data_IF_511668078478
#
_entry.id   IF_511668078478
#
_cell.length_a   1.000
_cell.length_b   1.000
_cell.length_c   1.000
_cell.angle_alpha   90.00
_cell.angle_beta   90.00
_cell.angle_gamma   90.00
#
_symmetry.space_group_name_H-M   'P 1'
#
loop_
_entity.id
_entity.type
_entity.pdbx_description
1 polymer ?
#
# COMPACT_ATOMS: atom_id res chain seq x y z
N UNK A 1 -35.49 -20.89 11.82
CA UNK A 1 -34.65 -19.72 11.73
C UNK A 1 -33.65 -19.55 10.69
N UNK A 2 -33.03 -20.75 10.13
CA UNK A 2 -31.80 -20.91 9.44
C UNK A 2 -32.31 -20.52 7.83
N UNK A 3 -33.19 -21.09 7.68
CA UNK A 3 -34.42 -21.05 6.18
C UNK A 3 -34.38 -19.60 6.04
N UNK A 4 -35.14 -18.64 7.06
CA UNK A 4 -35.75 -17.69 7.17
C UNK A 4 -33.76 -16.16 6.65
N UNK A 5 -32.97 -16.91 6.91
CA UNK A 5 -32.02 -16.07 7.06
C UNK A 5 -31.11 -16.28 5.84
N UNK A 6 -31.54 -17.21 4.90
CA UNK A 6 -30.89 -17.67 3.95
C UNK A 6 -31.69 -16.94 2.87
N UNK A 7 -33.18 -17.30 3.00
CA UNK A 7 -33.72 -16.24 2.22
C UNK A 7 -33.90 -15.09 2.12
N UNK A 8 -33.13 -14.22 3.46
CA UNK A 8 -32.95 -12.89 3.33
C UNK A 8 -32.45 -12.62 2.50
N UNK A 9 -30.95 -12.84 2.80
CA UNK A 9 -29.80 -12.77 1.99
C UNK A 9 -30.11 -13.10 0.28
N UNK A 10 -31.22 -14.33 -0.14
CA UNK A 10 -31.67 -14.18 -1.74
C UNK A 10 -32.32 -13.62 -1.88
N UNK A 11 -33.07 -12.52 -1.12
CA UNK A 11 -34.12 -11.15 -1.91
C UNK A 11 -32.96 -10.36 -1.49
N UNK A 12 -31.92 -9.99 -0.77
CA UNK A 12 -31.53 -8.60 -1.01
C UNK A 12 -30.45 -8.84 -2.22
N UNK A 13 -29.98 -9.99 -2.37
CA UNK A 13 -28.92 -10.48 -4.08
C UNK A 13 -30.16 -9.74 -5.19
N UNK A 14 -31.49 -9.70 -5.21
CA UNK A 14 -31.90 -9.63 -6.61
C UNK A 14 -32.55 -8.08 -6.77
N UNK A 15 -32.36 -7.53 -6.08
CA UNK A 15 -32.31 -6.00 -5.93
C UNK A 15 -31.42 -5.56 -6.02
N UNK A 16 -30.31 -5.69 -6.12
CA UNK A 16 -28.43 -4.92 -6.37
C UNK A 16 -28.60 -5.33 -8.23
N UNK A 17 -29.55 -4.41 -8.71
CA UNK A 17 -29.03 -5.08 -10.52
C UNK A 17 -28.28 -3.51 -10.73
N UNK A 18 -27.06 -3.56 -9.97
CA UNK A 18 -26.45 -1.89 -10.24
C UNK A 18 -24.67 -2.13 -11.13
N UNK A 19 -24.65 -1.42 -12.33
CA UNK A 19 -23.31 -1.45 -12.98
C UNK A 19 -22.62 -0.93 -12.06
N UNK A 20 -21.99 -1.60 -10.83
CA UNK A 20 -20.78 -1.10 -10.71
C UNK A 20 -19.47 -2.85 -10.25
N UNK A 21 -18.63 -2.47 -10.26
CA UNK A 21 -17.43 -3.56 -10.08
C UNK A 21 -17.05 -3.86 -8.52
N UNK A 22 -18.51 -4.16 -8.05
CA UNK A 22 -18.39 -4.62 -6.67
C UNK A 22 -17.15 -6.33 -6.78
N UNK A 23 -16.02 -6.42 -6.39
CA UNK A 23 -15.52 -7.33 -5.99
C UNK A 23 -15.90 -7.68 -4.86
N UNK A 24 -17.12 -8.39 -4.41
CA UNK A 24 -17.66 -9.08 -3.51
C UNK A 24 -16.62 -9.66 -2.43
N UNK A 25 -16.16 -8.98 -1.68
CA UNK A 25 -15.65 -9.58 -0.64
C UNK A 25 -17.01 -10.23 0.14
N UNK A 26 -17.42 -11.63 0.27
CA UNK A 26 -18.57 -11.53 0.90
C UNK A 26 -18.08 -11.42 2.46
N UNK A 27 -18.20 -10.64 3.38
CA UNK A 27 -18.46 -10.66 4.77
C UNK A 27 -18.38 -11.98 5.25
N UNK A 28 -17.39 -12.82 5.43
CA UNK A 28 -17.15 -14.18 5.27
C UNK A 28 -17.02 -14.64 6.66
N UNK A 29 -16.70 -13.56 7.64
CA UNK A 29 -16.37 -13.32 9.50
C UNK A 29 -16.96 -12.63 10.29
N UNK A 30 -17.11 -12.87 11.19
CA UNK A 30 -17.54 -12.21 12.31
C UNK A 30 -16.38 -10.68 12.10
N UNK A 31 -15.68 -11.10 12.20
CA UNK A 31 -14.07 -10.03 12.17
C UNK A 31 -14.12 -9.00 10.77
N UNK A 32 -14.56 -9.23 9.64
CA UNK A 32 -14.67 -8.61 8.61
C UNK A 32 -15.61 -7.63 8.97
N UNK A 33 -16.85 -8.57 9.81
CA UNK A 33 -17.89 -7.34 10.45
C UNK A 33 -17.26 -5.74 10.66
N UNK A 34 -16.40 -6.28 12.45
CA UNK A 34 -15.87 -5.68 13.01
C UNK A 34 -15.29 -4.44 12.58
N UNK A 35 -14.59 -4.85 11.47
CA UNK A 35 -13.63 -4.07 10.96
C UNK A 35 -14.46 -2.68 10.18
N UNK A 36 -15.25 -3.09 8.91
CA UNK A 36 -16.15 -2.77 8.27
C UNK A 36 -17.22 -1.61 8.95
N UNK A 37 -17.27 -2.10 10.61
CA UNK A 37 -18.35 -1.60 11.63
C UNK A 37 -17.62 -0.26 11.90
N UNK A 38 -16.09 -0.41 12.09
CA UNK A 38 -15.49 0.26 12.80
C UNK A 38 -15.09 1.70 11.68
N UNK A 39 -14.81 0.87 10.48
CA UNK A 39 -14.15 1.90 9.34
C UNK A 39 -15.41 2.92 9.14
N UNK A 40 -16.81 2.35 9.27
CA UNK A 40 -17.63 3.40 8.49
C UNK A 40 -18.29 3.99 9.62
N UNK A 41 -17.63 4.04 10.62
CA UNK A 41 -17.91 4.61 12.41
C UNK A 41 -17.01 5.76 11.87
N UNK A 42 -15.41 5.69 11.85
CA UNK A 42 -14.49 6.76 11.29
C UNK A 42 -15.04 7.16 10.37
N UNK A 43 -15.25 6.91 9.10
CA UNK A 43 -15.77 7.46 7.97
C UNK A 43 -16.86 8.50 8.05
N UNK A 44 -18.22 7.88 8.90
CA UNK A 44 -19.29 8.89 9.03
C UNK A 44 -18.81 10.34 9.99
N UNK A 45 -17.70 10.07 10.92
CA UNK A 45 -17.28 10.83 11.80
C UNK A 45 -16.87 11.79 11.49
N UNK A 46 -15.84 11.63 10.59
CA UNK A 46 -14.63 12.52 9.27
C UNK A 46 -16.01 13.51 8.44
N UNK A 47 -16.70 12.61 7.45
CA UNK A 47 -17.76 13.34 7.01
C UNK A 47 -18.46 14.66 7.50
N UNK A 48 -19.47 14.10 8.74
CA UNK A 48 -19.54 15.02 9.38
C UNK A 48 -19.30 16.54 9.93
N UNK A 49 -17.56 15.49 10.59
CA UNK A 49 -16.69 16.88 10.98
C UNK A 49 -16.03 17.82 9.58
N UNK A 50 -16.09 17.75 8.26
CA UNK A 50 -15.70 17.68 7.39
C UNK A 50 -16.68 18.70 6.89
N UNK A 51 -17.80 18.79 6.87
CA UNK A 51 -18.97 19.21 6.41
C UNK A 51 -19.59 20.25 7.01
N UNK A 52 -19.12 19.94 8.66
CA UNK A 52 -19.72 21.15 10.13
C UNK A 52 -18.68 21.78 9.23
N UNK A 53 -17.31 22.10 9.17
CA UNK A 53 -16.33 22.71 9.01
C UNK A 53 -16.45 23.74 8.02
N UNK A 54 -16.57 22.84 7.04
CA UNK A 54 -16.93 23.90 5.57
C UNK A 54 -18.35 24.71 5.47
N UNK A 55 -19.22 24.56 6.17
CA UNK A 55 -20.26 25.15 6.60
C UNK A 55 -20.03 26.98 7.16
N UNK A 56 -19.28 26.55 8.76
CA UNK A 56 -18.95 27.62 9.38
C UNK A 56 -17.71 28.05 8.70
N UNK A 57 -16.89 27.71 7.25
CA UNK A 57 -15.87 28.91 6.50
C UNK A 57 -16.97 29.09 5.76
N UNK A 58 -18.20 29.21 5.01
CA UNK A 58 -18.91 29.75 4.28
C UNK A 58 -19.07 31.18 3.98
N UNK A 59 -18.84 31.36 5.01
CA UNK A 59 -19.08 32.79 5.33
C UNK A 59 -17.92 33.60 5.71
N UNK A 60 -16.72 33.18 5.78
CA UNK A 60 -15.15 33.56 6.04
C UNK A 60 -14.84 34.62 5.06
N UNK A 61 -14.56 36.01 4.89
CA UNK A 61 -14.18 36.20 3.71
C UNK A 61 -12.84 36.00 2.81
N UNK A 62 -12.34 35.76 1.51
CA UNK A 62 -11.20 34.80 1.05
C UNK A 62 -10.30 36.32 0.96
N UNK A 63 -10.55 37.06 1.53
CA UNK A 63 -9.55 37.84 1.87
C UNK A 63 -8.01 37.74 2.56
N UNK A 64 -6.94 36.79 2.35
CA UNK A 64 -6.17 36.60 2.73
C UNK A 64 -5.79 36.07 4.36
N UNK A 65 -6.95 35.71 4.82
CA UNK A 65 -7.33 35.14 6.13
C UNK A 65 -6.97 33.26 6.47
N UNK A 66 -5.79 33.50 7.09
CA UNK A 66 -5.60 32.56 7.63
C UNK A 66 -5.89 31.65 8.36
N UNK A 67 -6.67 31.81 9.44
CA UNK A 67 -8.04 31.03 9.38
C UNK A 67 -8.77 30.58 8.99
N UNK A 68 -8.83 30.66 7.70
CA UNK A 68 -10.02 30.20 6.89
C UNK A 68 -8.80 28.85 6.01
N UNK A 69 -7.83 28.70 6.23
CA UNK A 69 -6.49 27.95 5.21
C UNK A 69 -6.49 27.18 7.13
N UNK A 70 -6.20 27.51 8.06
CA UNK A 70 -6.34 26.56 9.09
C UNK A 70 -7.65 25.93 9.38
N UNK A 71 -8.99 26.50 9.48
CA UNK A 71 -10.26 25.82 9.45
C UNK A 71 -10.53 25.24 8.33
N UNK A 72 -9.99 24.85 7.22
CA UNK A 72 -9.99 24.06 6.40
C UNK A 72 -9.22 22.85 6.53
N UNK A 73 -8.09 23.09 7.05
CA UNK A 73 -6.91 22.18 7.65
C UNK A 73 -7.16 21.49 8.79
N UNK A 74 -7.76 22.13 9.77
CA UNK A 74 -8.58 21.40 10.56
C UNK A 74 -10.29 21.00 10.62
N UNK A 75 -10.43 20.98 9.14
CA UNK A 75 -11.70 20.16 8.70
C UNK A 75 -12.21 18.73 8.92
N UNK A 76 -11.09 18.31 8.51
CA UNK A 76 -10.61 17.22 8.52
C UNK A 76 -9.76 16.32 9.84
N UNK A 77 -9.61 16.77 11.06
CA UNK A 77 -9.42 16.23 12.27
C UNK A 77 -9.90 17.29 13.26
N UNK A 78 -10.75 16.12 14.09
CA UNK A 78 -11.25 16.48 15.27
C UNK A 78 -10.65 15.52 16.05
N UNK A 79 -10.96 16.00 17.79
CA UNK A 79 -9.81 15.16 18.59
C UNK A 79 -10.19 13.43 18.63
N UNK A 80 -11.42 13.48 18.33
CA UNK A 80 -12.15 11.85 18.39
C UNK A 80 -11.79 11.13 17.38
N UNK A 81 -11.22 11.90 15.48
CA UNK A 81 -10.54 11.01 14.93
C UNK A 81 -9.62 9.93 15.14
N UNK A 82 -8.68 10.08 15.76
CA UNK A 82 -7.53 9.34 16.52
C UNK A 82 -7.90 8.50 16.93
N UNK A 83 -8.61 7.92 17.96
CA UNK A 83 -9.57 7.11 19.16
C UNK A 83 -10.07 6.00 18.19
N UNK A 84 -11.15 6.88 17.11
CA UNK A 84 -11.95 6.00 16.20
C UNK A 84 -10.26 5.07 14.57
N UNK A 85 -9.49 5.89 14.57
CA UNK A 85 -8.76 5.61 13.32
C UNK A 85 -8.03 4.31 14.17
N UNK A 86 -7.67 4.51 15.52
CA UNK A 86 -7.09 3.45 16.44
C UNK A 86 -7.93 1.77 16.33
N UNK A 87 -9.30 2.32 16.73
CA UNK A 87 -10.48 1.01 17.09
C UNK A 87 -10.55 0.80 15.30
N UNK A 88 -10.21 1.23 13.84
CA UNK A 88 -10.73 0.83 13.03
C UNK A 88 -9.60 -0.28 12.86
N UNK A 89 -7.85 0.05 12.89
CA UNK A 89 -6.59 -0.37 12.78
C UNK A 89 -7.02 -2.10 13.66
N UNK A 90 -6.99 -1.93 14.94
CA UNK A 90 -7.28 -2.93 15.78
C UNK A 90 -8.03 -3.99 15.42
N UNK A 91 -9.04 -3.66 14.26
CA UNK A 91 -10.12 -4.46 13.85
C UNK A 91 -9.27 -5.43 12.58
N UNK A 92 -8.58 -4.66 11.70
CA UNK A 92 -7.77 -4.73 10.47
C UNK A 92 -7.51 -6.63 10.88
N UNK A 93 -7.78 -7.27 9.95
CA UNK A 93 -7.73 -8.75 9.67
C UNK A 93 -5.74 -9.45 10.12
N UNK A 94 -5.36 -8.33 9.12
CA UNK A 94 -4.09 -9.07 8.82
C UNK A 94 -2.85 -8.73 9.74
N UNK A 95 -3.25 -7.98 10.84
CA UNK A 95 -2.79 -7.46 11.59
C UNK A 95 -3.23 -8.36 12.90
N UNK A 96 -3.64 -8.88 13.34
CA UNK A 96 -4.05 -10.47 13.92
C UNK A 96 -3.36 -11.38 13.58
N UNK A 97 -2.90 -11.61 12.57
CA UNK A 97 -2.21 -12.52 11.87
C UNK A 97 -0.85 -12.75 12.09
N UNK A 98 -0.08 -11.46 12.33
CA UNK A 98 0.78 -11.35 12.88
C UNK A 98 1.31 -11.88 14.31
N UNK A 99 2.39 -12.94 14.70
CA UNK A 99 2.42 -13.28 16.05
C UNK A 99 3.76 -12.96 16.83
N UNK A 100 3.90 -11.68 17.47
CA UNK A 100 5.09 -11.31 18.10
C UNK A 100 6.07 -12.84 18.55
N UNK A 101 6.99 -12.77 18.33
CA UNK A 101 8.50 -13.45 18.75
C UNK A 101 9.22 -13.30 20.41
N UNK A 102 8.74 -11.71 20.63
CA UNK A 102 9.52 -11.38 21.31
C UNK A 102 8.97 -9.49 21.52
N UNK A 103 9.54 -8.84 22.39
CA UNK A 103 9.22 -7.38 22.83
C UNK A 103 9.64 -6.29 21.88
N UNK A 104 10.34 -6.67 20.58
CA UNK A 104 10.72 -5.83 19.75
C UNK A 104 9.95 -5.84 18.21
N UNK A 105 8.99 -7.19 18.52
CA UNK A 105 8.53 -7.44 17.52
C UNK A 105 7.26 -6.83 17.63
N UNK A 106 6.83 -6.44 19.11
CA UNK A 106 5.97 -6.18 19.48
C UNK A 106 5.81 -4.30 19.42
N UNK A 107 7.00 -4.10 19.13
CA UNK A 107 6.97 -2.68 19.10
C UNK A 107 7.04 -2.42 17.55
N UNK A 108 7.52 -3.35 16.85
CA UNK A 108 6.99 -2.92 15.25
C UNK A 108 5.90 -3.37 14.79
N UNK A 109 5.27 -4.18 15.43
CA UNK A 109 3.36 -4.31 14.93
C UNK A 109 2.47 -3.05 15.67
N UNK A 110 3.23 -2.41 16.65
CA UNK A 110 2.38 -1.30 17.33
C UNK A 110 2.63 0.01 16.42
N UNK A 111 3.72 0.21 15.78
CA UNK A 111 4.42 1.42 14.77
C UNK A 111 4.19 0.46 13.30
N UNK A 112 3.28 -0.28 12.80
CA UNK A 112 2.85 -1.06 11.49
C UNK A 112 1.45 -0.25 12.03
N UNK A 113 0.77 -0.27 13.02
CA UNK A 113 -0.69 -0.11 13.26
C UNK A 113 -0.48 1.08 13.16
N UNK A 114 0.21 2.30 13.86
CA UNK A 114 -0.05 3.80 14.25
C UNK A 114 0.26 3.87 13.08
N UNK A 115 1.12 3.60 11.67
CA UNK A 115 0.99 4.09 10.19
C UNK A 115 -0.28 3.72 9.84
N UNK A 116 -0.37 2.38 9.78
CA UNK A 116 -1.72 2.37 9.16
C UNK A 116 -2.87 3.30 9.69
N UNK A 117 -3.08 3.81 11.33
CA UNK A 117 -3.97 4.83 11.50
C UNK A 117 -4.14 5.81 10.71
N UNK A 118 -2.80 6.30 10.40
CA UNK A 118 -2.32 7.37 9.55
C UNK A 118 -3.01 7.11 8.30
N UNK A 119 -2.49 6.23 7.90
CA UNK A 119 -3.26 5.49 6.27
C UNK A 119 -4.54 5.65 5.93
N UNK A 120 -5.11 5.10 6.91
CA UNK A 120 -7.03 5.54 7.32
C UNK A 120 -7.61 6.82 7.12
N UNK A 121 -7.09 7.31 8.13
CA UNK A 121 -7.42 9.17 8.10
C UNK A 121 -6.44 9.98 6.47
N UNK A 122 -6.10 9.64 6.37
CA UNK A 122 -5.72 10.07 4.68
C UNK A 122 -6.30 9.37 3.75
N UNK A 123 -6.48 8.52 3.93
CA UNK A 123 -7.24 7.86 2.48
C UNK A 123 -9.17 8.49 2.64
N UNK A 124 -9.29 8.32 4.04
CA UNK A 124 -10.73 8.86 4.54
C UNK A 124 -10.95 10.71 3.65
N UNK A 125 -10.37 11.24 3.98
CA UNK A 125 -9.69 12.64 3.88
C UNK A 125 -9.92 12.53 2.49
N UNK A 126 -9.20 12.14 1.42
CA UNK A 126 -8.99 12.14 -0.07
C UNK A 126 -10.23 11.50 -1.05
N UNK A 127 -10.73 10.65 -0.32
CA UNK A 127 -12.13 10.05 -0.87
C UNK A 127 -13.67 10.18 -0.11
N UNK A 128 -13.80 11.58 0.40
CA UNK A 128 -15.01 11.95 1.92
C UNK A 128 -16.31 11.90 0.49
N UNK A 129 -15.93 11.67 -0.88
CA UNK A 129 -17.07 11.71 -1.64
C UNK A 129 -17.51 9.90 -2.33
N UNK A 130 -16.88 9.37 -1.64
CA UNK A 130 -16.88 8.13 -2.46
C UNK A 130 -17.80 7.38 -1.40
N UNK A 131 -18.05 5.77 -1.46
CA UNK A 131 -19.01 5.19 -0.81
C UNK A 131 -18.03 4.93 0.49
N UNK A 132 -18.47 4.55 1.80
CA UNK A 132 -17.41 4.41 2.75
C UNK A 132 -17.10 3.17 2.50
N UNK A 133 -17.77 2.14 2.21
CA UNK A 133 -17.16 0.49 2.06
C UNK A 133 -16.01 0.21 1.15
N UNK A 134 -16.39 1.27 -0.12
CA UNK A 134 -15.02 1.40 -1.40
C UNK A 134 -14.09 1.79 0.06
N UNK A 135 -13.73 2.71 0.07
CA UNK A 135 -12.97 3.12 0.87
C UNK A 135 -12.35 2.45 2.00
N UNK A 136 -12.91 1.49 2.45
CA UNK A 136 -12.95 0.42 3.69
C UNK A 136 -12.07 -0.53 2.85
N UNK A 137 -12.17 -1.31 1.52
CA UNK A 137 -11.21 -2.56 0.62
C UNK A 137 -10.32 -1.41 0.15
N UNK A 138 -10.16 -0.15 -0.44
CA UNK A 138 -8.75 0.23 -0.51
C UNK A 138 -8.34 0.14 0.38
N UNK A 139 -8.73 0.55 1.48
CA UNK A 139 -7.51 0.60 2.81
C UNK A 139 -6.99 -0.93 3.11
N UNK A 140 -7.94 -2.10 3.22
CA UNK A 140 -7.31 -3.27 3.79
C UNK A 140 -6.60 -3.95 2.42
N UNK A 141 -6.86 -3.40 1.36
CA UNK A 141 -5.69 -3.86 0.07
C UNK A 141 -4.65 -3.17 0.19
N UNK A 142 -4.35 -1.56 0.56
CA UNK A 142 -3.15 -1.22 0.73
C UNK A 142 -2.11 -1.74 1.63
N UNK A 143 -2.88 -2.28 3.12
CA UNK A 143 -2.40 -2.66 3.81
C UNK A 143 -1.52 -4.30 3.43
N UNK A 144 -2.92 -4.76 2.82
CA UNK A 144 -2.45 -6.56 2.36
C UNK A 144 -1.02 -6.18 1.50
N UNK A 145 -1.12 -5.33 0.29
CA UNK A 145 -0.09 -5.16 -0.38
C UNK A 145 1.50 -4.75 0.37
N UNK A 146 1.20 -3.48 0.96
CA UNK A 146 2.44 -3.72 1.71
C UNK A 146 3.09 -4.29 2.66
N UNK A 147 2.07 -5.19 3.65
CA UNK A 147 2.66 -5.79 5.05
C UNK A 147 2.58 -7.19 5.01
N UNK A 148 1.67 -7.93 3.54
CA UNK A 148 1.59 -9.24 3.58
C UNK A 148 2.43 -10.23 3.24
N UNK A 149 3.36 -9.93 2.49
CA UNK A 149 4.67 -10.64 2.32
C UNK A 149 5.67 -10.96 3.47
N UNK A 150 5.47 -9.43 3.81
CA UNK A 150 6.57 -9.76 5.42
C UNK A 150 6.10 -10.53 6.14
N UNK A 151 4.80 -10.37 6.81
CA UNK A 151 4.13 -10.84 7.67
C UNK A 151 3.98 -12.50 7.55
N UNK A 152 4.43 -13.06 5.75
CA UNK A 152 3.99 -14.57 5.20
C UNK A 152 5.53 -14.79 5.91
N UNK A 153 6.17 -14.60 5.36
CA UNK A 153 8.12 -14.33 5.59
C UNK A 153 7.95 -14.61 6.79
N UNK A 154 7.56 -13.67 7.71
CA UNK A 154 7.74 -13.92 9.13
C UNK A 154 7.36 -15.39 10.08
N UNK A 155 6.01 -15.72 9.89
CA UNK A 155 5.59 -17.14 9.55
C UNK A 155 6.30 -18.03 9.23
N UNK A 156 6.64 -17.98 7.80
CA UNK A 156 7.95 -18.86 7.64
C UNK A 156 9.28 -18.86 8.19
N UNK A 157 9.57 -18.03 9.33
CA UNK A 157 10.51 -18.06 10.02
C UNK A 157 11.67 -17.11 9.63
N UNK A 158 11.38 -15.95 8.81
CA UNK A 158 12.18 -15.08 8.38
C UNK A 158 11.81 -13.86 9.91
N UNK A 159 13.29 -13.41 10.12
CA UNK A 159 13.27 -11.80 10.90
C UNK A 159 12.97 -10.75 10.68
N UNK A 160 11.98 -10.58 11.02
CA UNK A 160 11.24 -9.00 10.28
C UNK A 160 12.00 -8.40 10.83
N UNK A 161 13.11 -8.04 12.09
CA UNK A 161 13.57 -6.68 12.38
C UNK A 161 15.34 -7.18 11.48
N UNK A 162 15.83 -8.17 11.39
CA UNK A 162 16.89 -8.15 10.80
C UNK A 162 16.14 -7.57 8.99
N UNK A 163 15.67 -8.28 8.76
CA UNK A 163 15.05 -7.67 7.19
C UNK A 163 14.99 -5.97 7.32
N UNK A 164 14.39 -5.09 7.74
CA UNK A 164 13.92 -3.75 7.63
C UNK A 164 15.11 -3.21 8.25
N UNK A 165 16.58 -3.72 8.66
CA UNK A 165 17.88 -3.20 9.35
C UNK A 165 18.72 -3.22 7.71
N UNK A 166 18.54 -4.74 7.25
CA UNK A 166 18.96 -4.35 5.97
C UNK A 166 18.37 -3.79 4.75
N UNK A 167 17.14 -3.60 4.56
CA UNK A 167 16.68 -2.63 3.96
C UNK A 167 17.09 -0.91 4.02
N UNK A 168 16.89 -0.23 5.64
CA UNK A 168 17.63 0.56 6.14
C UNK A 168 19.00 1.12 5.34
N UNK A 169 19.89 -0.21 5.60
CA UNK A 169 21.53 0.07 4.92
C UNK A 169 21.35 0.35 3.64
N UNK A 170 20.71 -0.44 2.90
CA UNK A 170 20.73 -0.22 1.36
C UNK A 170 20.00 1.09 1.15
N UNK A 171 19.25 1.51 1.51
CA UNK A 171 18.25 2.49 1.09
C UNK A 171 18.46 3.82 1.30
N UNK A 172 19.35 3.65 2.97
CA UNK A 172 19.59 4.90 3.76
C UNK A 172 21.17 5.98 2.88
N UNK A 173 22.15 4.65 2.30
CA UNK A 173 23.33 4.76 1.63
C UNK A 173 23.25 5.30 0.22
N UNK A 174 21.89 5.52 -0.43
CA UNK A 174 21.34 5.52 -1.38
C UNK A 174 20.46 6.61 -1.79
N UNK A 175 21.13 7.59 -1.69
CA UNK A 175 19.76 9.43 -1.89
C UNK A 175 19.09 9.09 -3.00
N UNK A 176 19.73 8.48 -4.77
CA UNK A 176 19.23 8.37 -5.44
C UNK A 176 17.95 7.97 -5.32
N UNK A 177 17.98 6.51 -5.09
CA UNK A 177 16.65 5.72 -4.42
C UNK A 177 15.79 6.08 -3.47
N UNK A 178 16.37 7.37 -3.07
CA UNK A 178 15.02 7.78 -1.97
C UNK A 178 14.30 9.20 -2.88
N UNK A 179 14.94 9.62 -3.78
CA UNK A 179 14.26 10.72 -5.13
C UNK A 179 13.10 10.25 -5.08
N UNK A 180 12.19 11.17 -5.11
CA UNK A 180 10.66 11.29 -5.31
C UNK A 180 10.70 11.22 -6.50
N UNK A 181 11.49 11.51 -7.53
CA UNK A 181 11.24 11.33 -8.93
C UNK A 181 11.68 9.81 -9.87
N UNK A 182 12.48 9.13 -8.90
CA UNK A 182 12.34 7.77 -9.19
C UNK A 182 10.93 6.99 -8.48
N UNK A 183 10.39 6.94 -8.25
CA UNK A 183 8.58 6.57 -7.53
C UNK A 183 7.96 6.54 -8.60
N UNK A 184 7.66 8.35 -9.19
CA UNK A 184 6.90 8.96 -9.84
C UNK A 184 7.19 8.69 -11.43
N UNK A 185 8.03 8.14 -11.99
CA UNK A 185 8.51 7.88 -13.02
C UNK A 185 7.28 7.49 -14.13
N UNK A 186 6.01 6.54 -13.62
CA UNK A 186 5.46 6.23 -14.43
C UNK A 186 3.74 6.93 -14.48
N UNK A 187 3.57 7.41 -13.40
CA UNK A 187 2.44 8.78 -13.08
C UNK A 187 2.69 10.05 -14.37
N UNK A 188 3.95 10.45 -14.55
CA UNK A 188 2.99 11.36 -15.35
C UNK A 188 3.05 10.52 -16.99
N UNK A 189 3.13 9.03 -17.60
CA UNK A 189 2.57 8.49 -18.33
C UNK A 189 1.06 8.40 -18.57
N UNK A 190 0.30 8.21 -17.47
CA UNK A 190 -1.08 8.53 -17.40
C UNK A 190 -1.85 7.39 -17.63
N UNK A 191 -2.79 6.78 -16.72
CA UNK A 191 -3.99 5.99 -17.48
C UNK A 191 -4.76 6.85 -16.30
N UNK A 192 -5.30 7.64 -17.22
CA UNK A 192 -6.01 8.94 -17.25
C UNK A 192 -7.71 8.01 -16.98
N UNK A 193 -8.55 8.43 -16.28
CA UNK A 193 -9.83 7.45 -16.89
C UNK A 193 -10.73 7.45 -18.08
N UNK A 194 -10.32 8.30 -18.65
CA UNK A 194 -10.57 8.13 -20.05
C UNK A 194 -9.55 7.27 -20.95
N UNK A 195 -8.63 6.91 -20.51
CA UNK A 195 -7.88 5.90 -21.25
C UNK A 195 -7.89 4.65 -20.54
N UNK A 196 -8.52 4.36 -19.13
CA UNK A 196 -8.75 3.02 -18.66
C UNK A 196 -10.00 2.45 -19.11
N UNK A 197 -10.57 3.33 -19.84
CA UNK A 197 -12.10 2.57 -21.03
C UNK A 197 -11.57 1.83 -21.77
N UNK A 198 -10.87 2.51 -22.44
CA UNK A 198 -10.11 1.93 -23.73
C UNK A 198 -9.17 1.13 -23.65
N UNK A 199 -8.50 0.50 -22.51
CA UNK A 199 -7.69 -0.64 -21.96
C UNK A 199 -8.06 -1.15 -21.27
N UNK A 200 -9.30 -1.10 -20.81
CA UNK A 200 -9.70 -2.16 -20.02
C UNK A 200 -11.27 -3.33 -21.25
N UNK A 201 -10.62 -4.45 -21.95
CA UNK A 201 -11.04 -5.32 -21.92
C UNK A 201 -11.24 -6.05 -21.15
N UNK A 202 -12.25 -6.68 -20.62
CA UNK A 202 -12.81 -7.52 -19.41
C UNK A 202 -11.76 -8.88 -19.37
N UNK A 203 -10.63 -8.38 -18.20
CA UNK A 203 -9.62 -9.58 -17.80
C UNK A 203 -9.15 -9.13 -16.27
N UNK A 204 -8.95 -10.01 -15.35
CA UNK A 204 -9.00 -9.84 -13.90
C UNK A 204 -7.71 -9.10 -14.13
N UNK A 205 -6.19 -9.37 -14.70
CA UNK A 205 -5.25 -9.20 -14.25
C UNK A 205 -4.57 -7.75 -14.60
N UNK A 206 -5.64 -7.20 -15.41
CA UNK A 206 -5.10 -6.08 -16.10
C UNK A 206 -5.61 -4.83 -14.91
N UNK A 207 -6.72 -5.52 -14.53
CA UNK A 207 -7.84 -4.62 -13.27
C UNK A 207 -6.98 -4.27 -12.13
N UNK A 208 -6.17 -5.67 -11.81
CA UNK A 208 -5.40 -5.59 -10.67
C UNK A 208 -3.73 -4.35 -10.75
N UNK A 209 -3.36 -4.53 -11.82
CA UNK A 209 -2.41 -3.95 -11.67
C UNK A 209 -2.97 -2.57 -11.78
N UNK A 210 -3.88 -1.74 -12.38
CA UNK A 210 -3.94 -0.82 -12.06
C UNK A 210 -4.61 -0.28 -10.82
N UNK A 211 -5.33 -1.67 -10.37
CA UNK A 211 -5.52 -0.99 -8.30
C UNK A 211 -4.36 -1.27 -7.98
N UNK A 212 -3.63 -2.07 -8.16
CA UNK A 212 -2.22 -1.95 -7.28
C UNK A 212 -1.52 -0.50 -7.55
N UNK A 213 -1.11 0.10 -8.89
CA UNK A 213 -0.98 0.91 -9.17
C UNK A 213 -1.11 2.70 -8.64
N UNK A 214 -2.48 2.76 -8.26
CA UNK A 214 -3.47 3.51 -8.04
C UNK A 214 -3.02 3.23 -6.00
N UNK A 215 -2.85 1.99 -5.68
CA UNK A 215 -3.07 1.91 -4.19
C UNK A 215 -1.82 2.53 -3.62
N UNK A 216 -0.44 2.27 -4.19
CA UNK A 216 0.71 2.34 -4.31
C UNK A 216 0.62 4.04 -3.88
N UNK A 217 0.30 4.99 -4.39
CA UNK A 217 0.08 6.34 -4.77
C UNK A 217 0.05 6.94 -3.10
N UNK A 218 -0.96 6.14 -2.44
CA UNK A 218 -1.35 6.66 -1.26
C UNK A 218 -0.22 6.20 0.20
N UNK A 219 0.12 5.28 -0.04
CA UNK A 219 1.23 5.54 1.31
C UNK A 219 2.11 6.03 1.05
N UNK A 220 2.56 6.57 -0.63
CA UNK A 220 3.96 7.85 -0.81
C UNK A 220 3.41 9.16 -0.19
N UNK A 221 2.42 9.38 0.02
CA UNK A 221 1.79 10.73 0.65
C UNK A 221 2.26 10.36 1.72
N UNK A 222 2.38 9.35 2.51
CA UNK A 222 2.90 9.28 4.01
C UNK A 222 3.62 9.18 4.27
N UNK A 223 4.49 8.74 3.35
CA UNK A 223 5.80 7.81 3.73
C UNK A 223 7.04 9.05 2.84
N UNK A 224 7.15 9.54 1.68
CA UNK A 224 7.36 10.43 0.96
C UNK A 224 7.09 11.69 1.42
N UNK A 225 6.42 11.75 1.94
CA UNK A 225 6.08 13.58 2.86
C UNK A 225 5.91 14.08 1.78
N UNK A 226 5.02 14.18 0.74
CA UNK A 226 4.44 14.80 -0.29
C UNK A 226 4.49 16.20 -0.47
N UNK A 227 4.48 16.84 -1.07
CA UNK A 227 4.31 18.42 -1.20
C UNK A 227 3.03 19.43 -0.78
N UNK A 228 2.15 18.16 -1.13
CA UNK A 228 0.11 18.46 -0.45
C UNK A 228 0.10 17.91 0.80
N UNK A 229 1.15 17.19 1.74
CA UNK A 229 0.63 16.47 2.59
C UNK A 229 -0.27 17.00 3.20
N UNK A 230 -1.64 16.62 4.08
CA UNK A 230 -2.77 17.39 4.31
C UNK A 230 -1.89 17.61 5.58
N UNK A 231 -2.43 19.24 5.43
CA UNK A 231 -2.07 19.87 6.88
C UNK A 231 -2.21 19.26 8.61
N UNK A 232 -3.43 18.38 7.87
CA UNK A 232 -4.00 18.00 9.45
C UNK A 232 -3.06 17.02 10.09
N UNK A 233 -2.67 15.64 8.97
CA UNK A 233 -1.49 14.50 9.46
C UNK A 233 -0.30 15.54 9.61
N UNK A 234 0.15 16.41 9.63
CA UNK A 234 0.94 17.48 10.19
C UNK A 234 0.84 17.79 11.91
N UNK A 235 -0.47 18.06 11.52
CA UNK A 235 -0.75 18.49 12.92
C UNK A 235 -0.93 17.53 14.41
N UNK A 236 -1.56 15.99 13.47
CA UNK A 236 -1.49 15.08 14.03
C UNK A 236 -0.42 14.34 14.93
N UNK A 237 0.88 14.37 13.59
CA UNK A 237 2.22 14.46 13.90
C UNK A 237 2.95 14.70 14.98
N UNK A 238 2.82 16.13 14.59
CA UNK A 238 3.15 17.43 15.70
C UNK A 238 2.60 17.14 17.11
N UNK A 239 1.19 16.94 17.23
CA UNK A 239 1.09 16.86 18.48
C UNK A 239 1.13 15.48 19.49
N UNK A 240 1.13 14.09 18.37
CA UNK A 240 2.05 13.01 18.81
C UNK A 240 3.33 13.06 19.67
N UNK A 241 4.19 13.61 18.28
CA UNK A 241 5.41 14.08 18.75
C UNK A 241 5.91 14.90 19.43
N UNK A 242 5.40 15.69 20.09
CA UNK A 242 4.94 16.91 20.77
C UNK A 242 6.36 17.73 20.18
N UNK A 243 5.82 17.91 18.50
CA UNK A 243 6.60 19.42 18.20
C UNK A 243 6.67 20.53 17.92
N UNK A 244 6.25 20.94 18.74
CA UNK A 244 6.00 22.54 19.37
C UNK A 244 6.03 23.18 17.85
N UNK A 245 5.72 23.02 16.75
CA UNK A 245 5.07 23.81 15.73
C UNK A 245 3.36 24.26 16.21
N UNK A 246 3.55 25.47 16.46
CA UNK A 246 2.22 26.12 16.27
C UNK A 246 1.07 25.90 14.99
N UNK A 247 0.28 25.77 15.31
CA UNK A 247 -1.06 24.90 14.19
C UNK A 247 -0.65 25.60 13.07
N UNK A 248 -1.18 27.25 13.20
CA UNK A 248 -0.64 27.75 12.81
C UNK A 248 0.78 27.74 11.95
N UNK A 249 2.26 27.60 11.83
CA UNK A 249 3.05 27.30 11.10
C UNK A 249 2.96 25.99 10.22
N UNK A 250 2.06 25.17 10.16
CA UNK A 250 1.88 23.89 9.75
C UNK A 250 1.77 23.92 7.76
N UNK A 251 0.92 24.84 8.08
CA UNK A 251 1.12 24.97 6.39
C UNK A 251 2.37 25.56 5.74
N UNK A 252 3.29 26.36 6.63
CA UNK A 252 4.75 26.43 6.18
C UNK A 252 5.39 25.24 5.40
N UNK A 253 5.20 24.91 4.20
CA UNK A 253 6.32 23.92 3.80
C UNK A 253 7.45 23.96 4.01
N UNK A 254 8.39 25.56 4.55
CA UNK A 254 10.11 24.58 5.22
C UNK A 254 9.88 23.99 6.77
N UNK A 255 8.79 24.76 7.53
CA UNK A 255 8.34 24.38 8.94
C UNK A 255 8.35 23.16 9.02
N UNK A 256 7.01 22.73 7.80
CA UNK A 256 6.87 21.46 7.70
C UNK A 256 8.21 20.22 7.90
N UNK A 257 8.68 20.30 6.37
CA UNK A 257 9.66 19.47 5.79
C UNK A 257 10.84 19.52 7.41
N UNK A 258 11.39 20.24 7.92
CA UNK A 258 12.45 20.63 8.95
C UNK A 258 11.88 19.70 10.39
N UNK A 259 10.38 20.34 10.44
CA UNK A 259 9.81 19.10 11.23
C UNK A 259 9.74 17.44 10.82
N UNK A 260 9.48 16.99 9.91
CA UNK A 260 9.93 15.82 9.26
C UNK A 260 10.98 15.16 9.59
N UNK A 261 11.82 16.06 8.80
CA UNK A 261 13.21 15.95 9.52
C UNK A 261 14.00 15.10 10.40
N UNK A 262 13.57 16.24 10.92
CA UNK A 262 14.01 16.41 12.42
C UNK A 262 13.71 15.28 13.39
N UNK A 263 12.19 14.90 13.14
CA UNK A 263 11.17 13.47 13.14
C UNK A 263 11.39 12.61 12.97
N UNK A 264 11.61 11.97 11.77
CA UNK A 264 12.07 10.99 10.79
C UNK A 264 12.25 10.04 11.67
N UNK A 265 13.32 10.18 12.48
CA UNK A 265 13.48 8.44 13.42
C UNK A 265 12.18 8.09 14.25
N UNK A 266 11.65 9.11 14.67
CA UNK A 266 10.27 9.21 15.87
C UNK A 266 9.56 8.71 15.10
N UNK A 267 9.12 9.07 14.17
CA UNK A 267 7.95 9.37 12.68
C UNK A 267 7.96 7.92 12.47
N UNK A 268 9.17 7.25 12.11
CA UNK A 268 9.10 5.91 11.21
C UNK A 268 10.60 4.76 11.83
N UNK A 269 10.29 4.92 13.24
CA UNK A 269 11.58 3.95 13.73
C UNK A 269 11.87 2.28 13.19
N UNK A 270 10.50 2.03 12.60
CA UNK A 270 11.04 0.19 11.74
C UNK A 270 11.21 0.73 10.87
N UNK A 271 11.79 1.39 10.32
CA UNK A 271 12.11 1.96 8.46
C UNK A 271 11.17 1.45 7.45
N UNK A 272 10.08 1.66 7.91
CA UNK A 272 8.67 1.14 6.94
C UNK A 272 8.54 1.88 6.01
N UNK A 273 8.93 2.89 5.64
CA UNK A 273 9.29 3.56 4.48
C UNK A 273 10.41 2.92 3.43
N UNK A 274 11.63 2.33 4.20
CA UNK A 274 12.23 1.79 3.03
C UNK A 274 11.51 -0.11 2.85
N UNK A 275 10.57 -0.28 3.70
CA UNK A 275 9.77 -1.62 3.13
C UNK A 275 9.30 -1.12 2.18
N UNK A 276 8.52 0.15 2.24
CA UNK A 276 7.68 0.61 1.29
C UNK A 276 8.40 1.11 -0.28
N UNK A 277 9.55 1.36 0.27
CA UNK A 277 10.73 1.45 -1.17
C UNK A 277 11.17 0.13 -1.91
N UNK A 278 10.97 -0.65 -0.82
CA UNK A 278 11.38 -2.21 -1.43
C UNK A 278 10.12 -2.67 -2.15
N UNK A 279 9.05 -2.48 -2.32
CA UNK A 279 7.90 -3.07 -2.54
C UNK A 279 7.47 -2.11 -3.96
N UNK A 280 7.58 -0.99 -4.30
CA UNK A 280 7.02 -0.06 -5.04
C UNK A 280 8.55 -0.08 -6.12
N UNK A 281 9.30 -0.54 -6.15
CA UNK A 281 10.71 0.10 -6.71
C UNK A 281 10.40 -1.31 -7.90
N UNK A 282 10.29 -2.28 -7.25
CA UNK A 282 9.87 -3.38 -8.57
C UNK A 282 8.35 -2.98 -9.34
N UNK A 283 7.63 -2.72 -8.98
CA UNK A 283 6.30 -2.30 -9.38
C UNK A 283 6.34 -1.44 -10.28
N UNK A 284 6.97 -0.34 -9.90
CA UNK A 284 7.21 0.82 -10.82
C UNK A 284 8.59 0.35 -12.10
N UNK A 285 9.45 -0.21 -11.73
CA UNK A 285 10.11 -1.06 -12.83
C UNK A 285 9.71 -1.67 -13.86
N UNK A 286 8.42 -2.37 -13.47
CA UNK A 286 8.31 -3.68 -14.33
C UNK A 286 6.60 -3.49 -14.81
N UNK A 287 6.20 -1.53 -14.01
CA UNK A 287 4.89 -1.71 -14.87
C UNK A 287 4.66 -0.90 -16.18
N UNK A 288 5.53 -0.11 -16.79
CA UNK A 288 5.27 -0.14 -18.26
C UNK A 288 5.33 -1.25 -18.97
N UNK A 289 6.31 -1.99 -18.69
CA UNK A 289 6.73 -3.64 -19.55
C UNK A 289 5.21 -4.34 -19.43
N UNK A 290 4.28 -4.21 -18.27
CA UNK A 290 3.15 -4.69 -17.82
C UNK A 290 1.80 -4.15 -18.68
N UNK A 291 2.36 -3.01 -18.76
CA UNK A 291 1.26 -2.02 -19.73
C UNK A 291 1.66 -2.66 -21.28
N UNK A 292 2.68 -2.38 -21.87
CA UNK A 292 2.82 -2.86 -23.33
C UNK A 292 2.31 -4.12 -23.51
N UNK A 293 2.71 -4.97 -22.45
CA UNK A 293 2.36 -6.22 -22.55
C UNK A 293 0.37 -6.31 -23.21
N UNK A 294 -0.36 -5.38 -22.41
CA UNK A 294 -1.86 -5.63 -22.50
C UNK A 294 -1.80 -5.10 -23.99
N UNK A 295 -1.28 -4.01 -24.73
CA UNK A 295 -1.21 -3.58 -25.94
C UNK A 295 -0.86 -4.47 -27.52
N UNK A 296 0.67 -5.17 -27.08
CA UNK A 296 1.04 -5.99 -28.03
C UNK A 296 1.59 -7.68 -27.54
N UNK A 297 0.52 -8.30 -27.79
CA UNK A 297 1.20 -9.60 -27.06
C UNK A 297 2.03 -10.52 -28.01
N UNK A 298 2.67 -10.01 -29.59
CA UNK A 298 3.07 -10.33 -30.24
C UNK A 298 4.71 -10.42 -30.06
N UNK A 299 5.03 -9.52 -29.31
CA UNK A 299 6.58 -9.52 -28.58
C UNK A 299 6.49 -10.19 -27.21
N UNK A 300 5.76 -10.20 -26.66
CA UNK A 300 5.92 -10.99 -25.26
C UNK A 300 6.91 -11.94 -24.89
N UNK A 301 7.19 -13.04 -25.44
CA UNK A 301 8.48 -13.55 -25.52
C UNK A 301 9.39 -12.96 -24.63
N UNK A 302 10.10 -11.83 -25.69
CA UNK A 302 11.38 -11.13 -25.95
C UNK A 302 11.30 -10.68 -24.50
N UNK A 303 10.22 -10.07 -24.53
CA UNK A 303 9.83 -9.38 -23.54
C UNK A 303 10.39 -9.35 -22.28
N UNK A 304 9.25 -10.69 -22.36
CA UNK A 304 9.58 -11.57 -20.48
C UNK A 304 11.42 -12.02 -20.98
N UNK A 305 11.42 -12.78 -21.56
CA UNK A 305 13.80 -12.73 -21.39
C UNK A 305 14.14 -11.66 -21.49
N UNK A 306 13.77 -10.37 -21.87
CA UNK A 306 14.80 -9.41 -21.49
C UNK A 306 14.44 -8.53 -20.14
N UNK A 307 13.08 -8.44 -19.61
CA UNK A 307 12.50 -8.25 -18.22
C UNK A 307 12.24 -9.43 -17.82
N UNK A 308 12.81 -10.49 -17.13
CA UNK A 308 12.84 -11.74 -16.33
C UNK A 308 11.88 -11.71 -14.93
N UNK A 309 12.22 -10.15 -14.42
CA UNK A 309 11.62 -9.66 -13.39
C UNK A 309 10.53 -9.22 -13.23
N UNK A 310 9.72 -9.50 -14.66
CA UNK A 310 8.33 -9.24 -14.80
C UNK A 310 7.91 -10.58 -14.01
N UNK A 311 8.48 -11.54 -14.38
CA UNK A 311 7.81 -12.88 -13.87
C UNK A 311 7.87 -12.76 -12.42
N UNK A 312 8.30 -11.98 -11.74
CA UNK A 312 7.94 -12.18 -9.44
C UNK A 312 6.92 -11.50 -9.39
N UNK A 313 5.62 -11.17 -10.79
CA UNK A 313 4.66 -10.46 -9.60
C UNK A 313 3.65 -11.44 -10.54
N UNK A 314 3.20 -12.44 -11.02
CA UNK A 314 2.80 -13.17 -11.59
C UNK A 314 1.10 -13.02 -11.79
N UNK A 315 0.54 -12.27 -10.62
CA UNK A 315 -0.76 -11.55 -10.63
C UNK A 315 -1.20 -10.72 -11.67
N UNK A 316 -0.18 -9.90 -11.99
CA UNK A 316 -0.58 -8.74 -13.22
C UNK A 316 -0.02 -9.58 -15.14
N UNK A 317 0.29 -11.28 -14.63
CA UNK A 317 0.60 -11.50 -16.38
C UNK A 317 -0.65 -12.33 -16.70
N UNK A 318 -0.95 -12.61 -17.73
CA UNK A 318 -1.91 -13.24 -18.48
C UNK A 318 -1.24 -14.73 -18.44
N UNK A 319 -2.76 -15.50 -18.69
CA UNK A 319 -1.98 -17.26 -18.30
C UNK A 319 -0.82 -17.76 -19.33
N UNK A 320 -1.08 -17.10 -20.28
CA UNK A 320 0.22 -17.69 -21.25
C UNK A 320 1.42 -16.87 -20.87
N UNK A 321 1.58 -15.75 -20.38
CA UNK A 321 2.63 -15.03 -19.89
C UNK A 321 2.94 -15.85 -18.54
N UNK A 322 2.09 -16.29 -17.71
CA UNK A 322 2.94 -17.17 -16.77
C UNK A 322 3.25 -18.14 -17.03
N UNK A 323 2.83 -18.94 -18.37
CA UNK A 323 3.55 -20.25 -18.67
C UNK A 323 5.00 -20.01 -19.39
N UNK A 324 5.37 -18.74 -20.43
CA UNK A 324 6.09 -18.54 -20.69
C UNK A 324 7.26 -18.30 -19.78
N UNK A 325 7.10 -17.51 -18.38
CA UNK A 325 7.76 -17.49 -17.32
C UNK A 325 8.56 -18.33 -16.85
N UNK A 326 7.60 -19.34 -16.56
CA UNK A 326 8.05 -21.05 -16.20
C UNK A 326 8.91 -21.11 -16.71
N UNK A 327 8.63 -21.21 -18.52
CA UNK A 327 9.69 -22.31 -19.29
C UNK A 327 11.19 -21.08 -19.08
N UNK A 328 10.75 -19.90 -18.97
CA UNK A 328 12.14 -18.90 -18.90
C UNK A 328 13.17 -19.05 -18.14
N UNK A 329 12.23 -19.71 -16.63
CA UNK A 329 12.60 -19.53 -15.37
C UNK A 329 13.51 -21.12 -15.34
N UNK A 330 12.92 -22.34 -15.68
CA UNK A 330 12.97 -23.64 -15.91
C UNK A 330 14.17 -23.79 -16.58
N UNK A 331 14.16 -23.05 -18.21
CA UNK A 331 15.57 -23.50 -18.74
C UNK A 331 16.65 -22.13 -18.96
N UNK A 332 16.38 -21.23 -17.65
CA UNK A 332 17.36 -20.56 -17.33
C UNK A 332 17.96 -19.43 -18.28
N UNK A 333 16.90 -19.31 -19.60
CA UNK A 333 17.41 -18.61 -20.69
C UNK A 333 17.48 -16.77 -20.70
N UNK A 334 16.66 -16.61 -19.26
CA UNK A 334 16.88 -15.29 -19.11
C UNK A 334 18.33 -14.28 -18.45
N UNK A 335 18.67 -13.38 -18.78
CA UNK A 335 19.78 -12.94 -17.66
C UNK A 335 19.67 -13.10 -16.17
N UNK A 336 20.34 -13.53 -15.22
CA UNK A 336 19.99 -13.63 -14.36
C UNK A 336 20.75 -12.75 -13.02
N UNK A 337 21.37 -11.70 -14.25
CA UNK A 337 22.07 -11.27 -13.37
C UNK A 337 20.65 -9.84 -12.64
N UNK A 338 19.78 -9.55 -13.77
CA UNK A 338 18.48 -8.98 -13.18
C UNK A 338 17.74 -9.03 -12.44
N UNK A 339 17.33 -10.89 -12.07
CA UNK A 339 17.18 -11.47 -10.67
C UNK A 339 18.00 -10.98 -9.60
N UNK A 340 19.15 -11.37 -9.53
CA UNK A 340 20.30 -10.79 -8.62
C UNK A 340 19.85 -9.74 -8.29
N UNK A 341 20.39 -8.48 -9.01
CA UNK A 341 19.86 -7.24 -8.37
C UNK A 341 18.99 -6.62 -7.87
N UNK A 342 17.91 -7.05 -8.23
CA UNK A 342 16.69 -7.27 -7.71
C UNK A 342 16.35 -7.91 -6.65
N UNK A 343 17.09 -9.20 -6.10
CA UNK A 343 16.97 -9.28 -4.76
C UNK A 343 17.91 -8.74 -4.12
N UNK A 344 19.08 -8.43 -4.59
CA UNK A 344 20.34 -7.54 -3.99
C UNK A 344 19.21 -6.12 -3.13
N UNK A 345 18.30 -5.37 -4.15
CA UNK A 345 17.70 -4.56 -3.77
C UNK A 345 16.42 -4.78 -2.58
N UNK A 346 15.86 -5.61 -2.73
CA UNK A 346 14.63 -5.73 -1.97
C UNK A 346 15.02 -6.94 -0.82
N UNK A 347 15.88 -7.65 -0.41
CA UNK A 347 16.33 -8.92 0.08
C UNK A 347 15.64 -9.80 -0.08
N UNK A 348 14.01 -10.05 -0.18
CA UNK A 348 12.82 -10.61 -0.25
C UNK A 348 12.65 -10.41 -1.57
N UNK A 349 11.92 -11.99 -2.36
CA UNK A 349 11.18 -12.11 -3.28
C UNK A 349 10.00 -13.12 -2.49
N UNK A 350 8.58 -12.46 -2.89
CA UNK A 350 7.78 -13.48 -2.61
C UNK A 350 6.88 -13.21 -4.08
N UNK A 351 6.27 -14.11 -4.15
CA UNK A 351 5.35 -14.47 -5.74
C UNK A 351 3.76 -14.95 -4.94
N UNK A 352 2.79 -13.42 -5.55
CA UNK A 352 1.90 -13.64 -4.84
C UNK A 352 1.76 -13.29 -3.42
N UNK A 353 2.31 -12.88 -2.51
CA UNK A 353 2.48 -12.41 -0.98
C UNK A 353 3.16 -13.94 -0.55
N UNK A 354 3.35 -15.21 -0.96
CA UNK A 354 4.13 -16.32 -0.25
C UNK A 354 5.68 -15.97 -0.47
N UNK A 355 6.05 -16.24 0.49
CA UNK A 355 7.44 -15.99 0.63
C UNK A 355 8.45 -17.17 0.18
N UNK A 356 9.60 -16.46 -1.10
CA UNK A 356 10.31 -17.64 -1.97
C UNK A 356 11.99 -17.72 -1.57
N UNK A 357 12.32 -16.82 -1.70
CA UNK A 357 13.97 -16.32 -1.48
C UNK A 357 13.79 -15.40 -0.99
N UNK A 358 14.93 -15.16 -0.05
CA UNK A 358 15.43 -14.43 0.85
C UNK A 358 17.42 -14.39 1.09
N UNK A 359 18.02 -13.13 0.73
CA UNK A 359 19.25 -12.94 1.19
C UNK A 359 19.72 -12.56 2.64
N UNK A 360 20.10 -13.33 3.31
CA UNK A 360 20.27 -13.24 4.87
C UNK A 360 21.62 -11.64 4.70
N UNK A 361 21.97 -11.57 5.83
CA UNK A 361 22.85 -9.83 5.92
C UNK A 361 24.23 -10.43 5.33
N UNK A 362 24.45 -11.64 5.33
CA UNK A 362 26.06 -11.81 4.59
C UNK A 362 25.86 -12.34 3.52
N UNK A 363 24.75 -12.13 2.21
CA UNK A 363 24.47 -12.13 1.44
C UNK A 363 23.85 -13.84 0.18
N UNK A 364 23.72 -14.51 1.84
CA UNK A 364 23.20 -15.82 1.64
C UNK A 364 22.30 -16.00 1.44
N UNK A 365 21.59 -17.29 0.08
CA UNK A 365 20.46 -17.18 -0.11
C UNK A 365 19.63 -18.06 1.29
N UNK A 366 18.48 -17.64 1.43
CA UNK A 366 18.08 -18.55 2.38
C UNK A 366 16.35 -18.75 1.11
N UNK A 367 16.16 -19.97 1.51
CA UNK A 367 14.97 -20.47 0.53
C UNK A 367 13.68 -20.79 1.14
N UNK A 368 12.75 -20.26 0.95
CA UNK A 368 11.17 -20.48 1.89
C UNK A 368 10.35 -21.98 1.03
N UNK A 369 10.06 -22.60 1.89
CA UNK A 369 8.90 -23.96 1.36
C UNK A 369 7.88 -23.39 0.73
N UNK A 370 7.94 -23.86 -1.05
CA UNK A 370 6.89 -23.32 -1.84
C UNK A 370 6.44 -24.98 -2.53
N UNK A 371 5.50 -24.84 -3.16
CA UNK A 371 4.98 -25.12 -3.93
C UNK A 371 4.60 -24.72 -5.27
N UNK A 372 4.73 -23.20 -5.29
CA UNK A 372 5.29 -22.48 -6.58
C UNK A 372 5.99 -22.73 -7.78
N UNK A 373 5.23 -22.93 -8.58
CA UNK A 373 6.77 -23.70 -9.85
C UNK A 373 7.63 -22.55 -10.08
N UNK A 374 7.58 -21.49 -10.09
CA UNK A 374 7.74 -20.14 -10.62
C UNK A 374 9.40 -19.93 -9.28
N UNK A 375 9.10 -19.92 -8.06
CA UNK A 375 9.29 -20.34 -7.17
C UNK A 375 10.87 -21.14 -6.48
N UNK A 376 9.97 -22.21 -7.08
CA UNK A 376 11.33 -23.58 -6.87
C UNK A 376 12.23 -23.36 -7.65
N UNK A 377 11.71 -22.77 -9.08
CA UNK A 377 12.83 -22.16 -10.80
C UNK A 377 14.14 -21.76 -9.92
N UNK A 378 13.50 -20.45 -9.25
CA UNK A 378 14.00 -19.13 -8.34
C UNK A 378 15.21 -20.07 -7.22
N UNK A 379 14.94 -20.88 -6.42
CA UNK A 379 15.22 -21.36 -5.84
C UNK A 379 16.67 -22.04 -5.98
N UNK A 380 16.42 -22.95 -7.20
CA UNK A 380 17.90 -23.14 -7.47
C UNK A 380 18.51 -22.43 -9.06
N UNK A 381 18.71 -20.77 -8.47
CA UNK A 381 19.34 -20.43 -9.49
C UNK A 381 20.50 -20.05 -8.95
N UNK A 382 21.88 -19.90 -9.41
CA UNK A 382 23.01 -19.84 -8.90
C UNK A 382 23.40 -18.68 -8.40
N UNK A 383 23.19 -18.20 -6.91
CA UNK A 383 23.48 -16.68 -6.88
C UNK A 383 24.80 -16.53 -6.09
#
# INVERSE_FOLDING_TARGET
MIRLLLLALLVFNLQAKEKVVTIFIPISTLQEFQFFKAFKTLYDYMQKSSAKIKDACENVPLNNNYDYTLAQIMADYTDASIPLAKAVVKQVPLFKEFKPKNQREELFLTHVKDMAMFHALDLIDMSLEEKATFVAHEFLHINAWLYAPLFNAHKAGLDVIAYLQQLHRIFSKNGDLRRMRNIFVFHEKGLYEEQRKNIIPYKPFRKRLIQDMHEVDIPMDIFALRIDYPSWVALVMNTIFEGGISANRIPDRRTFWDFMDKNAQRIDPEHLFDLYLARVFPLNRNAPYYYDSLQNPKILKNMLKDNPTMCLSPKYLSPQSQQICQQLFKAQTYNAKNIQEQLHLVRLISIDNSPCVYLDPKDKLQVFKSSNALCLALQKMKF
#
